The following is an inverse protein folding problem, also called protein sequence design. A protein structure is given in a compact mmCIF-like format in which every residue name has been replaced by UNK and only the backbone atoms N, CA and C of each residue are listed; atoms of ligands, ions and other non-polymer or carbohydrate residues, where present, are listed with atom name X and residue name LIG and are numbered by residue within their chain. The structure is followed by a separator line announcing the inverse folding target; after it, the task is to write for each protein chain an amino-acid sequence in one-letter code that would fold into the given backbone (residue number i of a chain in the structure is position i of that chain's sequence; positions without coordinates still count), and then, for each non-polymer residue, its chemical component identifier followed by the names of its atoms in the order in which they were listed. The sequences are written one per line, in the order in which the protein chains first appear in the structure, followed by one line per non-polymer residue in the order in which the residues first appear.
data_IF_452065998548
#
_entry.id   IF_452065998548
#
_cell.length_a   1.000
_cell.length_b   1.000
_cell.length_c   1.000
_cell.angle_alpha   90.00
_cell.angle_beta   90.00
_cell.angle_gamma   90.00
#
_symmetry.space_group_name_H-M   'P 1'
#
loop_
_entity.id
_entity.type
_entity.pdbx_description
1 polymer ?
#
# COMPACT_ATOMS: atom_id res chain seq x y z
N UNK A 1 -42.42 32.88 -50.74
CA UNK A 1 -41.53 33.85 -51.72
C UNK A 1 -41.55 34.54 -50.78
N UNK A 2 -40.28 36.21 -50.77
CA UNK A 2 -39.83 37.24 -50.30
C UNK A 2 -41.16 38.37 -49.96
N UNK A 3 -41.43 38.70 -48.48
CA UNK A 3 -41.25 40.75 -48.44
C UNK A 3 -41.31 40.12 -46.84
N UNK A 4 -41.10 41.10 -46.34
CA UNK A 4 -39.77 42.31 -45.71
C UNK A 4 -40.14 43.74 -45.91
N UNK A 5 -40.50 44.22 -45.09
CA UNK A 5 -40.47 45.77 -44.23
C UNK A 5 -41.09 45.41 -42.86
N UNK A 6 -40.49 46.14 -41.67
CA UNK A 6 -38.96 47.00 -41.15
C UNK A 6 -40.22 48.38 -41.19
N UNK A 7 -40.36 48.41 -39.34
CA UNK A 7 -39.38 49.09 -39.28
C UNK A 7 -39.43 50.03 -37.54
N UNK A 8 -38.18 50.29 -36.77
CA UNK A 8 -37.73 50.69 -35.37
C UNK A 8 -38.19 51.95 -35.21
N UNK A 9 -38.59 52.80 -34.27
CA UNK A 9 -37.19 53.22 -33.12
C UNK A 9 -37.97 53.28 -31.83
N UNK A 10 -36.81 53.32 -31.08
CA UNK A 10 -36.95 54.39 -29.74
C UNK A 10 -38.10 53.92 -28.26
N UNK A 11 -37.62 54.15 -27.53
CA UNK A 11 -36.62 54.67 -26.27
C UNK A 11 -37.51 54.99 -25.21
N UNK A 12 -37.05 54.83 -23.48
CA UNK A 12 -35.56 54.98 -22.79
C UNK A 12 -35.69 54.33 -21.32
N UNK A 13 -34.53 54.16 -20.80
CA UNK A 13 -34.51 54.09 -19.57
C UNK A 13 -34.95 52.88 -18.41
N UNK A 14 -34.81 52.54 -17.34
CA UNK A 14 -33.74 52.49 -16.40
C UNK A 14 -33.07 51.80 -14.95
N UNK A 15 -32.13 51.43 -14.64
CA UNK A 15 -31.86 51.01 -13.53
C UNK A 15 -32.45 49.51 -13.15
N UNK A 16 -31.76 48.91 -12.50
CA UNK A 16 -30.51 48.71 -11.72
C UNK A 16 -30.07 47.41 -11.13
N UNK A 17 -28.76 47.51 -9.99
CA UNK A 17 -28.32 45.96 -9.56
C UNK A 17 -28.11 45.09 -10.36
N UNK A 18 -26.49 44.50 -9.93
CA UNK A 18 -25.74 43.11 -10.10
C UNK A 18 -24.32 43.59 -10.95
N UNK A 19 -23.24 44.18 -9.72
CA UNK A 19 -22.21 43.81 -10.12
C UNK A 19 -21.74 42.64 -9.06
N UNK A 20 -21.68 41.75 -9.35
CA UNK A 20 -21.30 40.71 -8.83
C UNK A 20 -20.03 40.01 -9.78
N UNK A 21 -19.00 40.00 -9.04
CA UNK A 21 -17.74 39.82 -9.63
C UNK A 21 -17.30 38.45 -9.77
N UNK A 22 -17.01 37.89 -10.93
CA UNK A 22 -16.58 36.51 -10.72
C UNK A 22 -15.26 36.73 -11.25
N UNK A 23 -14.80 36.72 -9.91
CA UNK A 23 -13.00 36.10 -9.21
C UNK A 23 -13.20 34.70 -9.34
N UNK A 24 -13.48 33.82 -10.17
CA UNK A 24 -12.53 32.56 -10.57
C UNK A 24 -11.23 32.41 -9.87
N UNK A 25 -11.50 32.33 -8.58
CA UNK A 25 -10.27 31.46 -7.80
C UNK A 25 -10.44 30.18 -8.26
N UNK A 26 -9.66 29.76 -9.03
CA UNK A 26 -9.24 28.36 -9.22
C UNK A 26 -8.25 27.90 -8.05
N UNK A 27 -8.91 28.09 -6.83
CA UNK A 27 -7.70 26.90 -6.53
C UNK A 27 -7.92 25.84 -7.10
N UNK A 28 -6.82 25.58 -7.51
CA UNK A 28 -5.83 24.22 -7.54
C UNK A 28 -5.69 23.92 -6.33
N UNK A 29 -7.07 22.99 -5.79
CA UNK A 29 -6.46 22.47 -4.32
C UNK A 29 -5.53 21.15 -4.99
N UNK A 30 -3.98 21.94 -4.98
CA UNK A 30 -2.75 20.64 -4.46
C UNK A 30 -3.57 20.04 -3.29
N UNK A 31 -3.98 18.95 -3.13
CA UNK A 31 -4.60 18.14 -2.12
C UNK A 31 -3.16 17.77 -1.16
N UNK A 32 -3.35 18.91 -0.10
CA UNK A 32 -2.67 19.25 1.09
C UNK A 32 -2.62 17.91 1.95
N UNK A 33 -1.71 16.62 1.59
CA UNK A 33 -1.73 15.50 2.69
C UNK A 33 -1.50 15.88 3.56
N UNK A 34 -2.81 16.14 4.78
CA UNK A 34 -2.55 16.45 5.89
C UNK A 34 -1.96 15.32 7.08
N UNK A 35 -0.55 15.77 7.47
CA UNK A 35 -0.24 14.80 7.92
C UNK A 35 -1.01 14.02 9.35
N UNK A 36 -1.09 13.09 9.10
CA UNK A 36 -2.32 12.16 9.73
C UNK A 36 -3.04 11.33 9.34
N UNK A 37 -3.16 11.59 7.87
CA UNK A 37 -4.20 10.65 7.30
C UNK A 37 -3.07 9.62 6.65
N UNK A 38 -3.23 7.86 7.01
CA UNK A 38 -2.50 6.98 6.27
C UNK A 38 -3.06 6.86 4.66
N UNK A 39 -2.16 7.32 4.18
CA UNK A 39 -2.88 7.73 2.60
C UNK A 39 -3.06 6.21 2.21
N UNK A 40 -4.10 5.88 1.73
CA UNK A 40 -4.61 4.42 1.09
C UNK A 40 -4.02 4.59 -0.10
N UNK A 41 -3.65 3.25 -0.91
CA UNK A 41 -3.19 2.81 -2.07
C UNK A 41 -4.57 1.95 -2.72
N UNK A 42 -5.08 2.77 -3.71
CA UNK A 42 -6.14 2.03 -4.04
C UNK A 42 -5.27 1.42 -5.24
N UNK A 43 -5.67 -0.04 -6.04
CA UNK A 43 -5.10 -0.57 -7.04
C UNK A 43 -5.59 0.82 -8.41
N UNK A 44 -4.10 -0.09 -9.23
CA UNK A 44 -4.04 1.64 -10.34
C UNK A 44 -3.56 2.46 -9.95
N UNK A 45 -3.00 2.81 -8.77
CA UNK A 45 -2.09 4.06 -8.16
C UNK A 45 -0.62 3.62 -8.65
N UNK A 46 0.05 3.96 -9.14
CA UNK A 46 1.50 4.03 -9.42
C UNK A 46 2.34 4.21 -8.18
N UNK A 47 3.05 4.34 -7.00
CA UNK A 47 3.21 4.68 -6.19
C UNK A 47 4.59 4.14 -5.09
N UNK A 48 5.08 4.55 -4.80
CA UNK A 48 6.23 4.35 -3.40
C UNK A 48 5.69 4.28 -1.95
N UNK A 49 5.72 3.20 -1.34
CA UNK A 49 5.16 3.65 -0.25
C UNK A 49 6.92 2.85 0.97
N UNK A 50 7.18 4.23 0.96
CA UNK A 50 8.21 4.23 1.85
C UNK A 50 8.56 4.17 3.03
N UNK A 51 9.12 3.02 4.12
CA UNK A 51 9.25 3.04 5.07
C UNK A 51 10.32 3.44 5.79
N UNK A 52 10.51 4.38 6.14
CA UNK A 52 11.79 5.10 6.87
C UNK A 52 11.82 4.70 8.37
N UNK A 53 13.41 4.36 8.22
CA UNK A 53 13.78 3.60 9.49
C UNK A 53 12.90 2.21 10.19
N UNK A 54 12.65 1.38 9.23
CA UNK A 54 11.77 0.38 10.24
C UNK A 54 12.29 -0.18 11.62
N UNK A 55 11.55 -0.69 12.11
CA UNK A 55 12.01 -1.25 13.96
C UNK A 55 12.24 -2.71 13.19
N UNK A 56 13.73 -3.21 13.20
CA UNK A 56 14.21 -4.37 12.38
C UNK A 56 14.03 -5.55 14.02
N UNK A 57 12.80 -6.03 13.19
CA UNK A 57 12.28 -7.35 14.24
C UNK A 57 13.02 -8.97 14.98
N UNK A 58 13.32 -9.51 15.66
CA UNK A 58 13.85 -10.57 15.76
C UNK A 58 12.64 -11.24 15.44
N UNK A 59 13.47 -12.61 14.73
CA UNK A 59 14.58 -13.06 14.04
C UNK A 59 14.86 -12.54 12.68
N UNK A 60 14.98 -11.28 11.96
CA UNK A 60 15.74 -10.92 11.16
C UNK A 60 16.97 -10.81 10.78
N UNK A 61 16.95 -11.53 10.05
CA UNK A 61 18.61 -12.16 10.02
C UNK A 61 18.44 -12.26 8.33
N UNK A 62 18.21 -11.14 7.18
CA UNK A 62 18.88 -10.67 5.83
C UNK A 62 19.62 -10.19 5.53
N UNK A 63 20.00 -9.05 6.56
CA UNK A 63 20.95 -8.20 6.96
C UNK A 63 20.16 -6.39 7.52
N UNK A 64 21.01 -6.21 8.41
CA UNK A 64 20.61 -4.43 8.10
C UNK A 64 21.54 -3.77 7.78
N UNK A 65 21.19 -2.57 6.71
CA UNK A 65 22.29 -1.83 6.39
C UNK A 65 22.95 -1.08 7.47
N UNK A 66 23.94 -0.31 6.88
CA UNK A 66 24.46 0.54 8.03
C UNK A 66 24.15 1.68 8.09
N UNK A 67 23.27 2.11 7.55
CA UNK A 67 22.71 3.76 7.07
C UNK A 67 21.20 3.48 8.33
N UNK A 68 21.28 2.87 8.57
CA UNK A 68 19.68 2.67 9.83
C UNK A 68 19.79 3.51 11.09
N UNK A 69 19.29 5.14 10.97
CA UNK A 69 19.22 6.24 12.05
C UNK A 69 18.11 5.77 12.75
N UNK A 70 17.60 6.81 13.51
CA UNK A 70 16.79 6.72 14.38
C UNK A 70 15.50 7.59 14.19
N UNK A 71 15.60 8.01 13.38
CA UNK A 71 14.58 9.45 12.86
C UNK A 71 13.65 8.52 12.09
N UNK A 72 12.43 9.02 12.06
CA UNK A 72 11.32 8.04 11.63
C UNK A 72 10.22 9.40 10.87
N UNK A 73 10.24 10.01 11.88
CA UNK A 73 9.20 11.24 11.02
C UNK A 73 9.67 12.52 10.78
N UNK A 74 8.89 13.53 9.60
CA UNK A 74 9.14 14.54 9.13
C UNK A 74 10.43 14.35 8.23
N UNK A 75 10.87 13.01 7.43
CA UNK A 75 11.64 13.37 7.15
C UNK A 75 11.10 13.14 5.43
N UNK A 76 11.92 13.61 4.74
CA UNK A 76 11.24 14.19 3.15
C UNK A 76 11.57 12.92 2.16
N UNK A 77 10.49 12.62 1.64
CA UNK A 77 10.49 11.65 0.58
C UNK A 77 9.84 12.08 -0.48
N UNK A 78 11.09 12.41 -1.63
CA UNK A 78 10.51 12.78 -3.17
C UNK A 78 11.35 12.53 -4.19
N UNK A 79 10.59 11.32 -5.14
CA UNK A 79 10.74 10.81 -6.21
C UNK A 79 10.67 12.06 -7.25
N UNK A 80 12.03 12.14 -7.73
CA UNK A 80 12.57 12.62 -9.28
C UNK A 80 12.10 11.54 -9.92
N UNK A 81 11.42 11.85 -11.37
CA UNK A 81 9.77 12.78 -11.02
C UNK A 81 9.06 11.88 -10.46
N UNK A 82 8.17 12.67 -9.51
CA UNK A 82 7.29 12.38 -9.05
C UNK A 82 6.67 13.66 -8.11
N UNK A 83 5.57 12.98 -7.19
CA UNK A 83 5.14 13.81 -6.10
C UNK A 83 5.85 13.42 -4.68
N UNK A 84 6.25 14.77 -4.00
CA UNK A 84 7.05 14.58 -2.89
C UNK A 84 5.41 14.24 -1.33
N UNK A 85 6.25 13.31 -0.66
CA UNK A 85 5.75 13.33 0.54
C UNK A 85 6.62 13.42 2.08
N UNK A 86 5.92 13.52 3.17
CA UNK A 86 6.55 13.81 4.43
C UNK A 86 6.30 12.46 5.32
N UNK A 87 7.19 11.66 5.59
CA UNK A 87 6.95 10.37 6.92
C UNK A 87 5.83 11.08 8.06
N UNK A 88 5.19 10.24 8.23
CA UNK A 88 4.46 10.05 9.58
C UNK A 88 4.37 8.65 10.38
N UNK A 89 5.03 8.60 11.21
CA UNK A 89 5.24 7.44 11.61
C UNK A 89 5.93 6.22 11.07
N UNK A 90 6.89 6.95 10.91
CA UNK A 90 8.16 6.45 9.36
C UNK A 90 7.62 5.88 8.29
N UNK A 91 6.31 6.58 7.84
CA UNK A 91 5.20 6.20 6.23
C UNK A 91 5.44 7.26 5.94
N UNK A 92 5.67 7.41 4.53
CA UNK A 92 5.37 8.14 3.66
C UNK A 92 4.85 7.06 2.07
N UNK A 93 3.72 8.01 1.56
CA UNK A 93 3.26 7.01 0.06
C UNK A 93 3.12 8.41 -0.75
N UNK A 94 4.30 8.28 -2.03
CA UNK A 94 4.21 8.84 -2.89
C UNK A 94 4.59 8.93 -4.58
N UNK A 95 3.50 9.20 -4.82
CA UNK A 95 3.30 9.26 -6.57
C UNK A 95 4.12 8.95 -7.32
N UNK A 96 4.46 7.95 -8.18
CA UNK A 96 5.84 8.20 -9.25
C UNK A 96 5.60 7.48 -10.21
N UNK A 97 5.96 8.37 -11.68
CA UNK A 97 5.45 8.07 -13.19
C UNK A 97 6.67 6.42 -13.55
N UNK A 98 6.14 6.22 -14.30
CA UNK A 98 6.27 4.70 -15.03
C UNK A 98 7.69 4.99 -15.80
N UNK A 99 9.28 5.35 -15.11
CA UNK A 99 10.60 5.12 -15.19
C UNK A 99 11.64 5.13 -14.26
N UNK A 100 12.71 4.83 -15.01
CA UNK A 100 13.76 5.09 -13.04
C UNK A 100 13.77 6.46 -12.74
N UNK A 101 13.09 6.49 -11.46
CA UNK A 101 13.48 7.56 -10.63
C UNK A 101 14.63 7.96 -9.54
N UNK A 102 14.78 8.74 -9.52
CA UNK A 102 15.29 9.24 -8.50
C UNK A 102 15.11 9.27 -7.03
N UNK A 103 14.90 8.39 -6.29
CA UNK A 103 13.80 8.55 -4.80
C UNK A 103 14.95 9.27 -3.97
N UNK A 104 14.80 10.52 -3.60
CA UNK A 104 15.45 11.18 -2.24
C UNK A 104 15.10 11.28 -0.94
N UNK A 105 15.55 10.89 -0.15
CA UNK A 105 15.35 10.92 1.43
C UNK A 105 15.86 11.81 1.90
N UNK A 106 15.22 13.21 2.38
CA UNK A 106 16.59 13.59 3.39
C UNK A 106 17.19 14.39 2.30
N UNK A 107 18.33 14.17 2.28
CA UNK A 107 19.43 14.63 1.16
C UNK A 107 20.42 13.30 0.42
N UNK A 108 20.00 12.04 1.04
CA UNK A 108 20.58 10.86 0.24
C UNK A 108 19.40 10.86 -0.75
N UNK A 109 19.94 9.68 -1.35
CA UNK A 109 19.74 9.24 -2.71
C UNK A 109 19.80 8.04 -3.04
N UNK A 110 18.14 7.50 -3.41
CA UNK A 110 18.21 5.87 -4.07
C UNK A 110 17.73 5.83 -5.51
N UNK A 111 17.97 4.87 -6.02
CA UNK A 111 17.47 4.35 -7.62
C UNK A 111 16.29 3.40 -7.41
N UNK A 112 15.19 4.06 -8.10
CA UNK A 112 13.92 2.90 -8.51
C UNK A 112 13.73 3.10 -9.86
N UNK A 113 13.76 1.43 -10.21
CA UNK A 113 13.03 1.73 -11.37
C UNK A 113 10.96 1.06 -11.10
N UNK A 114 10.56 2.04 -11.84
CA UNK A 114 9.40 1.81 -12.21
C UNK A 114 8.97 1.16 -13.02
N UNK A 115 8.16 0.09 -13.41
CA UNK A 115 8.33 -1.00 -14.90
C UNK A 115 6.91 -0.44 -15.28
N UNK A 116 5.55 -0.52 -14.47
CA UNK A 116 4.52 -0.26 -15.00
C UNK A 116 3.65 0.17 -14.22
N UNK A 117 2.26 0.72 -15.06
CA UNK A 117 1.86 1.99 -14.60
C UNK A 117 0.60 0.65 -13.94
N UNK A 118 0.08 1.21 -12.17
CA UNK A 118 -0.66 0.62 -11.10
C UNK A 118 0.41 -0.09 -10.42
N UNK A 119 1.55 -0.04 -10.48
CA UNK A 119 2.41 -0.84 -9.62
C UNK A 119 3.00 -0.32 -8.45
N UNK A 120 2.57 -1.13 -7.09
CA UNK A 120 2.78 -0.47 -6.08
C UNK A 120 4.20 -1.09 -5.41
N UNK A 121 4.43 -0.12 -5.12
CA UNK A 121 6.12 -0.47 -4.19
C UNK A 121 6.54 0.04 -2.76
N UNK A 122 6.31 -1.33 -2.24
CA UNK A 122 6.59 -1.16 -0.64
C UNK A 122 8.34 -0.93 -0.19
N UNK A 123 8.65 0.04 -0.07
CA UNK A 123 10.16 0.54 -0.02
C UNK A 123 10.43 0.84 1.79
N UNK A 124 11.15 -0.53 2.52
CA UNK A 124 11.66 0.00 3.31
C UNK A 124 12.96 0.12 3.64
N UNK A 125 13.49 1.14 4.23
CA UNK A 125 14.89 1.96 3.80
C UNK A 125 15.53 2.33 4.97
N UNK A 126 16.56 2.27 5.20
CA UNK A 126 17.26 2.52 6.57
C UNK A 126 17.57 4.04 6.18
N UNK A 127 17.88 5.01 6.81
CA UNK A 127 18.50 6.81 6.59
C UNK A 127 19.41 7.23 7.94
N UNK A 128 20.05 7.45 7.92
CA UNK A 128 21.22 7.64 9.05
C UNK A 128 20.73 9.74 9.02
N UNK A 129 20.22 10.46 8.45
CA UNK A 129 20.19 11.58 8.02
C UNK A 129 21.03 12.54 6.76
N UNK A 130 22.52 11.78 6.75
CA UNK A 130 22.77 11.65 5.52
C UNK A 130 22.99 10.64 4.17
N UNK A 131 22.91 9.68 4.39
CA UNK A 131 22.88 8.34 3.39
C UNK A 131 21.61 7.50 4.11
N UNK A 132 21.11 6.62 3.15
CA UNK A 132 20.05 5.73 2.53
C UNK A 132 20.41 4.54 2.08
N UNK A 133 19.89 3.92 2.53
CA UNK A 133 19.64 2.52 2.29
C UNK A 133 18.61 1.23 1.72
N UNK A 134 18.05 0.58 0.54
CA UNK A 134 16.94 -0.25 0.97
C UNK A 134 17.94 -1.45 2.01
N UNK A 135 15.94 -2.26 2.79
CA UNK A 135 16.67 -3.74 3.06
C UNK A 135 16.53 -4.84 2.33
N UNK A 136 17.45 -5.56 2.41
CA UNK A 136 17.58 -6.76 1.45
C UNK A 136 16.37 -6.76 1.07
N UNK A 137 16.14 -7.93 0.07
CA UNK A 137 14.84 -8.41 -0.68
C UNK A 137 14.07 -7.40 -0.43
N UNK A 138 14.36 -5.90 -0.51
CA UNK A 138 13.41 -4.58 -1.22
C UNK A 138 14.00 -3.80 -2.29
N UNK A 139 13.06 -3.03 -2.83
CA UNK A 139 12.06 -2.55 -2.65
C UNK A 139 11.04 -3.83 -3.03
N UNK A 140 9.72 -3.88 -2.43
CA UNK A 140 8.71 -5.02 -3.07
C UNK A 140 7.29 -4.75 -3.80
N UNK A 141 8.04 -5.32 -5.14
CA UNK A 141 6.78 -4.70 -6.20
C UNK A 141 5.56 -5.62 -5.84
N UNK A 142 4.63 -5.29 -6.33
CA UNK A 142 2.99 -5.47 -6.44
C UNK A 142 2.85 -5.13 -8.08
N UNK A 143 2.04 -5.84 -8.46
CA UNK A 143 1.69 -5.27 -9.90
C UNK A 143 0.33 -5.22 -10.21
N UNK A 144 -0.64 -4.51 -9.71
CA UNK A 144 -1.76 -4.95 -9.44
C UNK A 144 -2.36 -3.26 -10.06
N UNK A 145 -1.85 -2.86 -11.25
CA UNK A 145 -2.69 -2.29 -12.51
C UNK A 145 -3.15 -3.13 -12.66
N UNK A 146 -4.15 -2.68 -13.90
CA UNK A 146 -4.99 -3.39 -14.64
C UNK A 146 -4.44 -3.70 -15.95
N UNK A 147 -3.70 -2.99 -16.44
CA UNK A 147 -2.69 -3.28 -17.77
C UNK A 147 -1.54 -4.69 -17.47
N UNK A 148 -1.61 -4.65 -16.26
CA UNK A 148 -0.67 -6.04 -15.59
C UNK A 148 -1.20 -7.22 -15.62
N UNK A 149 -2.83 -7.71 -15.81
CA UNK A 149 -3.34 -8.65 -15.72
C UNK A 149 -4.00 -9.20 -14.18
N UNK A 150 -3.68 -8.01 -13.55
CA UNK A 150 -4.91 -8.08 -12.21
C UNK A 150 -5.82 -8.47 -12.40
N UNK A 151 -6.62 -9.24 -11.47
CA UNK A 151 -8.12 -9.89 -11.70
C UNK A 151 -8.72 -9.43 -10.19
N UNK A 152 -9.77 -8.78 -10.20
CA UNK A 152 -10.18 -8.18 -9.04
C UNK A 152 -11.56 -8.95 -8.92
N UNK A 153 -11.90 -8.94 -7.60
CA UNK A 153 -13.17 -9.65 -6.84
C UNK A 153 -13.65 -8.82 -5.71
N UNK A 154 -15.05 -8.46 -6.10
CA UNK A 154 -15.84 -7.91 -5.20
C UNK A 154 -16.49 -8.79 -3.57
N UNK A 155 -16.75 -8.14 -2.52
CA UNK A 155 -17.38 -9.12 -1.41
C UNK A 155 -18.61 -9.82 -1.73
N UNK A 156 -19.28 -9.71 -3.05
CA UNK A 156 -19.97 -10.56 -3.32
C UNK A 156 -19.62 -12.01 -4.12
N UNK A 157 -18.31 -11.83 -4.61
CA UNK A 157 -17.86 -12.50 -5.49
C UNK A 157 -18.03 -13.98 -4.17
N UNK A 158 -18.31 -15.29 -4.35
CA UNK A 158 -18.10 -16.40 -3.23
C UNK A 158 -16.56 -17.02 -3.01
N UNK A 159 -16.04 -17.60 -1.69
CA UNK A 159 -14.66 -17.59 -1.59
C UNK A 159 -14.00 -18.70 -2.54
N UNK A 160 -15.13 -19.72 -2.80
CA UNK A 160 -14.81 -20.73 -3.52
C UNK A 160 -14.44 -20.38 -4.79
N UNK A 161 -15.09 -19.31 -5.56
CA UNK A 161 -14.07 -18.94 -6.90
C UNK A 161 -12.87 -18.14 -6.65
N UNK A 162 -12.97 -17.16 -5.68
CA UNK A 162 -11.49 -16.56 -5.74
C UNK A 162 -10.29 -17.49 -5.48
N UNK A 163 -10.55 -18.72 -4.50
CA UNK A 163 -9.43 -19.82 -3.99
C UNK A 163 -9.14 -21.15 -5.40
N UNK A 164 -10.31 -20.90 -6.48
CA UNK A 164 -9.97 -21.74 -7.80
C UNK A 164 -9.18 -21.01 -8.58
N UNK A 165 -9.27 -19.23 -8.00
CA UNK A 165 -7.82 -18.77 -9.11
C UNK A 165 -6.71 -18.59 -7.93
N UNK A 166 -6.72 -18.95 -7.09
CA UNK A 166 -5.14 -18.64 -6.37
C UNK A 166 -4.68 -20.70 -5.93
N UNK A 167 -5.64 -21.36 -6.85
CA UNK A 167 -4.70 -22.48 -7.50
C UNK A 167 -3.82 -22.47 -8.73
N UNK A 168 -3.83 -21.25 -9.47
CA UNK A 168 -3.25 -21.14 -10.42
C UNK A 168 -1.55 -20.16 -10.39
N UNK A 169 -0.97 -20.74 -10.86
CA UNK A 169 0.82 -19.63 -10.88
C UNK A 169 0.60 -18.67 -11.33
N UNK A 170 1.61 -17.39 -10.95
CA UNK A 170 1.51 -15.63 -11.14
C UNK A 170 0.39 -15.29 -11.75
N UNK A 171 -0.65 -15.20 -10.94
CA UNK A 171 -1.57 -14.47 -10.80
C UNK A 171 -1.78 -13.52 -9.76
N UNK A 172 -2.38 -12.18 -10.08
CA UNK A 172 -2.34 -11.23 -8.94
C UNK A 172 -4.02 -11.15 -9.02
N UNK A 173 -4.53 -10.79 -7.70
CA UNK A 173 -5.84 -11.03 -6.82
C UNK A 173 -5.91 -9.74 -6.46
N UNK A 174 -6.81 -8.87 -6.81
CA UNK A 174 -7.01 -7.67 -6.15
C UNK A 174 -8.43 -7.89 -5.49
N UNK A 175 -8.83 -7.65 -3.51
CA UNK A 175 -9.61 -7.56 -3.31
C UNK A 175 -10.01 -6.27 -3.32
N UNK A 176 -11.37 -5.78 -3.37
CA UNK A 176 -12.34 -5.03 -2.68
C UNK A 176 -12.66 -4.95 -1.78
N UNK A 177 -12.86 -3.27 -0.88
CA UNK A 177 -13.33 -3.18 0.67
C UNK A 177 -14.81 -3.98 0.72
N UNK A 178 -14.67 -4.92 1.93
CA UNK A 178 -15.37 -5.58 2.22
C UNK A 178 -15.34 -6.90 3.39
N UNK A 179 -15.94 -8.07 3.52
CA UNK A 179 -15.89 -9.10 4.19
C UNK A 179 -15.94 -10.34 3.88
N UNK A 180 -15.11 -11.06 3.18
CA UNK A 180 -15.25 -12.17 2.56
C UNK A 180 -15.15 -13.41 3.70
N UNK A 181 -16.10 -14.08 4.12
CA UNK A 181 -16.76 -15.01 4.56
C UNK A 181 -15.96 -16.20 4.45
N UNK A 182 -15.31 -17.11 4.79
CA UNK A 182 -14.76 -18.44 5.55
C UNK A 182 -12.84 -18.35 4.80
N UNK A 183 -12.43 -19.95 5.18
CA UNK A 183 -10.72 -19.99 5.14
C UNK A 183 -10.99 -19.66 3.69
N UNK A 184 -9.45 -19.08 3.37
CA UNK A 184 -8.47 -18.83 2.37
C UNK A 184 -7.29 -20.08 1.79
N UNK A 185 -7.44 -20.48 0.99
CA UNK A 185 -5.95 -21.33 0.53
C UNK A 185 -5.78 -21.20 -0.94
N UNK A 186 -4.09 -20.84 -0.57
CA UNK A 186 -3.54 -19.97 -2.06
C UNK A 186 -2.70 -21.06 -2.17
N UNK A 187 -2.64 -21.87 -3.31
CA UNK A 187 -1.87 -22.94 -3.45
C UNK A 187 -0.88 -22.72 -4.64
N UNK A 188 -1.21 -21.48 -5.56
CA UNK A 188 -0.30 -21.21 -6.89
C UNK A 188 0.69 -20.82 -6.12
N UNK A 189 2.00 -20.83 -7.16
CA UNK A 189 3.15 -20.18 -6.88
C UNK A 189 3.70 -18.66 -7.50
N UNK A 190 4.15 -17.81 -7.34
CA UNK A 190 4.23 -16.83 -7.02
C UNK A 190 2.69 -15.69 -7.07
N UNK A 191 1.90 -15.56 -6.61
CA UNK A 191 0.74 -15.36 -6.27
C UNK A 191 0.54 -14.04 -5.57
N UNK A 192 -0.57 -13.23 -5.80
CA UNK A 192 -0.22 -12.07 -5.30
C UNK A 192 -1.96 -11.46 -4.47
N UNK A 193 -1.98 -11.47 -3.40
CA UNK A 193 -3.10 -10.88 -2.72
C UNK A 193 -3.34 -9.34 -2.42
N UNK A 194 -3.80 -8.78 -2.73
CA UNK A 194 -3.75 -7.31 -2.66
C UNK A 194 -4.89 -6.31 -2.39
N UNK A 195 -5.41 -6.61 -0.90
CA UNK A 195 -6.76 -5.73 -0.10
C UNK A 195 -6.22 -4.15 -0.60
N UNK A 196 -7.29 -3.67 -0.92
CA UNK A 196 -7.44 -1.94 -0.99
C UNK A 196 -8.15 -1.58 0.41
N UNK A 197 -8.02 -0.33 0.37
CA UNK A 197 -8.27 0.12 1.99
C UNK A 197 -7.62 0.05 2.83
N UNK A 198 -6.05 -0.47 2.61
CA UNK A 198 -5.10 -0.71 3.41
C UNK A 198 -5.20 0.13 4.98
N UNK A 199 -5.05 1.36 4.89
CA UNK A 199 -5.07 2.46 6.30
C UNK A 199 -6.09 2.02 6.69
N UNK A 200 -7.56 1.87 6.47
CA UNK A 200 -8.45 1.54 7.22
C UNK A 200 -8.66 0.15 7.82
N UNK A 201 -7.92 -0.95 7.15
CA UNK A 201 -8.73 -2.43 6.70
C UNK A 201 -9.76 -2.61 6.60
N UNK A 202 -10.03 -2.25 5.34
CA UNK A 202 -11.50 -2.44 4.59
C UNK A 202 -11.74 -3.63 4.19
N UNK A 203 -10.58 -4.32 3.74
CA UNK A 203 -10.35 -5.46 3.31
C UNK A 203 -10.32 -6.89 4.12
N UNK A 204 -11.38 -7.47 4.78
CA UNK A 204 -11.93 -8.88 5.93
C UNK A 204 -11.92 -10.18 5.11
N UNK A 205 -11.19 -11.05 5.33
CA UNK A 205 -11.23 -12.58 5.34
C UNK A 205 -11.52 -12.77 6.64
N UNK A 206 -12.91 -13.29 6.83
CA UNK A 206 -13.35 -13.85 7.67
C UNK A 206 -13.56 -15.17 8.08
N UNK A 207 -12.24 -15.97 8.70
CA UNK A 207 -11.66 -16.77 8.13
C UNK A 207 -10.03 -17.25 8.73
N UNK A 208 -9.34 -18.10 8.26
CA UNK A 208 -8.25 -18.07 8.14
C UNK A 208 -7.62 -18.20 6.76
N UNK A 209 -6.25 -18.18 7.25
CA UNK A 209 -5.45 -18.43 5.43
C UNK A 209 -4.28 -19.20 5.90
N UNK A 210 -4.05 -20.04 4.77
CA UNK A 210 -3.29 -21.00 4.47
C UNK A 210 -2.33 -20.82 2.34
N UNK A 211 -1.13 -20.30 3.67
CA UNK A 211 -0.33 -20.17 2.07
C UNK A 211 0.58 -21.44 1.69
N UNK A 212 0.41 -22.10 0.74
CA UNK A 212 0.95 -23.80 0.58
C UNK A 212 1.91 -23.69 -0.48
N UNK A 213 1.60 -22.89 -1.94
CA UNK A 213 2.46 -22.52 -2.79
C UNK A 213 3.48 -21.35 -1.70
N UNK A 214 4.84 -21.19 -3.27
CA UNK A 214 6.04 -20.21 -3.05
C UNK A 214 5.85 -19.22 -3.64
N UNK A 215 6.44 -17.99 -2.76
CA UNK A 215 6.23 -16.97 -3.79
C UNK A 215 5.23 -16.16 -3.41
N UNK A 216 4.19 -16.74 -2.84
CA UNK A 216 2.69 -15.92 -2.53
C UNK A 216 3.45 -14.29 -1.61
N UNK A 217 2.52 -13.45 -1.56
CA UNK A 217 2.59 -12.62 -1.40
C UNK A 217 0.74 -11.94 -0.74
N UNK A 218 0.43 -11.59 0.27
CA UNK A 218 -0.36 -10.54 0.93
C UNK A 218 -0.48 -8.84 0.99
N UNK A 219 -1.06 -8.71 0.75
CA UNK A 219 -0.93 -6.59 1.22
C UNK A 219 -2.13 -6.28 1.39
N UNK A 220 -2.44 -5.64 2.79
CA UNK A 220 -3.85 -4.89 2.81
C UNK A 220 -4.91 -5.58 3.44
N UNK A 221 -4.81 -6.72 3.82
CA UNK A 221 -6.09 -7.65 4.67
C UNK A 221 -6.03 -7.96 5.78
N UNK A 222 -7.44 -7.93 6.57
CA UNK A 222 -7.65 -8.25 7.88
C UNK A 222 -7.91 -9.74 7.82
N UNK A 223 -7.46 -10.43 8.70
CA UNK A 223 -7.49 -12.07 8.70
C UNK A 223 -7.95 -11.82 10.10
N UNK A 224 -9.60 -12.63 10.31
CA UNK A 224 -9.74 -13.08 11.26
C UNK A 224 -9.51 -14.31 12.70
N UNK A 225 -9.40 -15.28 11.45
CA UNK A 225 -8.74 -16.27 11.98
C UNK A 225 -7.35 -16.70 11.89
N UNK A 226 -6.49 -18.03 11.96
CA UNK A 226 -5.20 -17.99 11.82
C UNK A 226 -4.79 -17.73 10.81
N UNK A 227 -3.38 -17.62 10.75
CA UNK A 227 -2.21 -16.93 8.97
C UNK A 227 -1.16 -18.55 9.46
N UNK A 228 -1.38 -19.12 8.49
CA UNK A 228 -0.39 -20.02 7.81
C UNK A 228 -0.12 -20.36 6.86
N UNK A 229 1.50 -20.23 6.38
CA UNK A 229 2.36 -20.15 5.48
C UNK A 229 3.24 -21.25 5.44
N UNK A 230 3.77 -21.77 4.33
CA UNK A 230 4.50 -23.67 4.51
C UNK A 230 5.52 -22.79 3.23
N UNK A 231 5.21 -21.97 2.23
CA UNK A 231 5.69 -22.23 1.21
C UNK A 231 7.05 -21.10 1.35
N UNK A 232 8.03 -21.07 0.71
CA UNK A 232 8.99 -20.29 0.41
C UNK A 232 9.18 -18.89 -0.36
N UNK A 233 9.65 -18.08 -0.10
CA UNK A 233 9.40 -17.01 0.06
C UNK A 233 7.88 -15.89 0.29
N UNK A 234 7.49 -16.36 1.16
CA UNK A 234 5.74 -16.07 1.78
C UNK A 234 6.39 -14.27 2.16
N UNK A 235 5.01 -13.32 1.57
CA UNK A 235 5.69 -12.56 1.79
C UNK A 235 3.98 -11.45 2.42
N UNK A 236 4.07 -11.10 3.85
CA UNK A 236 2.89 -10.17 3.85
C UNK A 236 3.42 -8.67 4.98
N UNK A 237 2.75 -8.07 4.03
CA UNK A 237 2.76 -6.61 4.58
C UNK A 237 1.23 -5.86 4.54
N UNK A 238 1.62 -4.74 5.77
CA UNK A 238 0.17 -3.99 5.95
C UNK A 238 -1.10 -4.54 6.69
N UNK A 239 -0.82 -5.89 6.75
CA UNK A 239 -1.83 -6.45 7.19
C UNK A 239 -2.47 -6.60 8.39
N UNK A 240 -3.47 -6.71 9.00
CA UNK A 240 -3.37 -7.63 10.58
C UNK A 240 -3.75 -9.34 10.43
N UNK A 241 -4.00 -10.00 11.33
CA UNK A 241 -4.12 -11.28 11.87
C UNK A 241 -4.51 -11.17 13.58
N UNK A 242 -5.83 -11.97 13.74
CA UNK A 242 -6.15 -11.89 14.79
C UNK A 242 -5.71 -13.07 15.67
N UNK A 243 -5.36 -14.06 14.97
CA UNK A 243 -5.47 -15.70 15.10
C UNK A 243 -4.21 -16.20 15.40
N UNK A 244 -3.69 -16.91 15.14
CA UNK A 244 -2.18 -17.66 15.31
C UNK A 244 -1.33 -17.43 14.17
N UNK A 245 -0.06 -16.75 14.46
CA UNK A 245 0.72 -16.72 12.68
C UNK A 245 1.35 -17.90 12.63
N UNK A 246 1.61 -18.43 12.33
CA UNK A 246 2.49 -19.61 11.89
C UNK A 246 3.24 -19.64 10.65
N UNK A 247 4.53 -19.37 10.36
CA UNK A 247 5.39 -19.37 8.89
C UNK A 247 6.52 -19.66 9.10
N UNK A 248 6.14 -21.33 8.17
CA UNK A 248 7.83 -22.37 8.34
C UNK A 248 8.51 -22.15 7.24
N UNK A 249 8.11 -21.12 6.17
CA UNK A 249 8.97 -21.07 4.79
C UNK A 249 9.98 -20.55 4.95
N UNK A 250 11.37 -20.45 4.12
CA UNK A 250 12.46 -19.78 4.14
C UNK A 250 12.36 -18.55 3.56
N UNK A 251 13.21 -17.58 3.42
CA UNK A 251 13.22 -16.38 2.64
C UNK A 251 12.20 -15.03 2.72
N UNK A 252 10.99 -14.71 3.58
CA UNK A 252 10.20 -14.38 3.47
C UNK A 252 9.97 -12.72 3.82
N UNK A 253 9.38 -12.06 3.99
CA UNK A 253 9.22 -10.56 3.79
C UNK A 253 8.43 -10.46 4.48
N UNK A 254 8.38 -9.50 5.78
CA UNK A 254 7.16 -8.98 7.00
C UNK A 254 7.07 -7.59 7.10
N UNK A 255 6.39 -6.98 6.41
CA UNK A 255 6.44 -5.13 6.59
C UNK A 255 4.91 -4.65 7.40
N UNK A 256 5.37 -4.09 8.41
CA UNK A 256 4.37 -3.58 8.98
C UNK A 256 3.03 -3.97 9.42
N UNK A 257 3.24 -5.52 9.90
CA UNK A 257 2.04 -6.00 9.89
C UNK A 257 1.36 -5.82 11.93
N UNK A 258 0.32 -6.26 11.66
CA UNK A 258 -0.10 -6.34 13.00
C UNK A 258 -0.83 -7.69 13.38
N UNK A 259 -0.04 -8.14 14.25
CA UNK A 259 -0.16 -9.95 14.43
C UNK A 259 -0.49 -9.79 16.38
N UNK A 260 -2.12 -9.86 16.59
CA UNK A 260 -2.87 -9.88 17.39
C UNK A 260 -2.34 -11.47 18.53
N UNK A 261 -2.52 -12.05 18.01
CA UNK A 261 -2.34 -13.29 18.75
C UNK A 261 -0.74 -13.98 18.37
N UNK A 262 -0.35 -14.62 18.95
CA UNK A 262 1.04 -15.59 19.09
C UNK A 262 0.97 -16.29 17.69
N UNK A 263 2.66 -15.39 17.75
CA UNK A 263 3.60 -15.33 16.38
C UNK A 263 4.43 -16.04 16.34
N UNK A 264 4.83 -16.76 15.33
CA UNK A 264 6.09 -17.87 15.06
C UNK A 264 6.60 -18.13 13.76
N UNK A 265 7.80 -17.02 13.39
CA UNK A 265 7.96 -17.21 12.29
C UNK A 265 9.76 -17.92 12.43
N UNK A 266 9.98 -19.42 12.87
CA UNK A 266 11.03 -19.91 12.30
C UNK A 266 12.05 -19.42 10.62
N UNK A 267 11.94 -18.45 10.18
CA UNK A 267 12.12 -18.18 8.89
C UNK A 267 13.69 -17.78 8.71
N UNK A 268 14.31 -18.97 8.43
CA UNK A 268 15.78 -18.60 7.51
C UNK A 268 16.06 -17.62 6.69
N UNK A 269 16.55 -16.36 6.68
CA UNK A 269 16.62 -15.07 5.95
C UNK A 269 15.33 -14.60 5.48
N UNK A 270 14.81 -14.20 6.55
CA UNK A 270 13.38 -13.36 6.36
C UNK A 270 13.70 -11.65 6.99
N UNK A 271 13.19 -10.94 6.04
CA UNK A 271 13.43 -9.69 6.21
C UNK A 271 11.95 -8.88 7.39
N UNK A 272 12.20 -8.95 8.51
CA UNK A 272 11.02 -8.38 9.79
C UNK A 272 11.29 -6.82 9.32
N UNK A 273 10.04 -6.50 9.57
CA UNK A 273 10.72 -5.18 9.86
C UNK A 273 9.30 -4.13 10.09
N UNK A 274 8.82 -3.36 11.35
CA UNK A 274 7.95 -3.08 12.05
C UNK A 274 6.66 -3.86 12.20
N UNK A 275 6.78 -5.11 12.37
CA UNK A 275 6.12 -5.81 12.57
C UNK A 275 5.25 -5.52 14.39
N UNK A 276 4.18 -5.50 14.53
CA UNK A 276 3.59 -5.74 15.89
C UNK A 276 3.40 -6.95 16.51
N UNK A 277 3.48 -7.37 17.34
CA UNK A 277 3.16 -8.85 18.06
C UNK A 277 4.74 -10.09 17.78
N UNK A 278 5.75 -8.71 17.26
CA UNK A 278 6.66 -9.53 17.06
C UNK A 278 7.78 -8.51 17.74
N UNK A 279 9.26 -9.33 18.64
CA UNK A 279 9.85 -8.71 19.37
C UNK A 279 10.66 -7.52 18.30
N UNK A 280 10.99 -6.15 18.88
CA UNK A 280 11.16 -5.89 20.13
C UNK A 280 9.48 -4.74 20.07
N UNK A 281 8.43 -5.29 19.45
CA UNK A 281 7.55 -4.61 18.81
C UNK A 281 6.40 -5.23 19.66
N UNK A 282 6.65 -5.54 20.82
CA UNK A 282 5.29 -6.80 21.30
C UNK A 282 3.91 -6.24 21.63
N UNK A 283 3.87 -5.39 21.68
CA UNK A 283 2.17 -5.12 21.84
C UNK A 283 1.83 -3.60 20.15
N UNK A 284 0.84 -4.74 20.08
CA UNK A 284 0.18 -3.52 19.09
C UNK A 284 -0.55 -2.21 19.50
N UNK A 285 -1.29 -1.12 18.73
CA UNK A 285 -1.70 0.34 19.06
C UNK A 285 -2.88 -0.23 19.61
N UNK A 286 -3.18 0.59 20.41
CA UNK A 286 -4.38 0.79 21.03
C UNK A 286 -5.99 0.22 19.85
N UNK A 287 -6.73 -0.44 20.54
CA UNK A 287 -7.85 -0.79 19.40
C UNK A 287 -7.73 -1.34 17.89
N UNK A 288 -6.34 -1.89 17.43
CA UNK A 288 -5.78 -2.63 16.75
C UNK A 288 -6.08 -4.21 16.84
N UNK A 289 -6.21 -4.56 18.00
CA UNK A 289 -6.58 -5.92 18.25
C UNK A 289 -7.96 -5.83 18.64
N UNK A 290 -9.09 -5.31 18.90
CA UNK A 290 -10.30 -5.60 19.28
C UNK A 290 -11.12 -6.06 17.98
N UNK A 291 -12.34 -7.05 17.63
CA UNK A 291 -12.83 -7.23 16.67
C UNK A 291 -14.00 -6.57 17.43
#
# INVERSE_FOLDING_TARGET
MKQFRAFLPAALLASALGCGDPHLDVSTDTAGNTAGDTADVPAGSTVVVAVVNPVVNTPHNTGVPGELGDVRDGVDVDPEPGGAAVTVDGLAVADVPVSSIDLHVGPAKLGLDVDAAGDVYDAPIAFDGAAAAYFANTPIRYAVGEGGGAIFFDPETGLSEIATTLEEDNVVVVLGPGVYVGDLVIKGTDVVVFGEGWGDFEVVIDGSVSAEGNGVRIRGVTITGDLAAKGNTFGISFSRVFGTTSITGQAGAYLRNIFCGPTTVPSSNATLLDNYGVPPIEAPPPGQCEL
#
